data_IF_961930925614
#
_entry.id   IF_961930925614
#
_cell.length_a   1.000
_cell.length_b   1.000
_cell.length_c   1.000
_cell.angle_alpha   90.00
_cell.angle_beta   90.00
_cell.angle_gamma   90.00
#
_symmetry.space_group_name_H-M   'P 1'
#
loop_
_entity.id
_entity.type
_entity.pdbx_description
1 polymer ?
#
# COMPACT_ATOMS: atom_id res chain seq x y z
N UNK A 1 17.59 -0.99 7.57
CA UNK A 1 17.14 -2.78 7.70
C UNK A 1 18.74 -3.20 6.94
N UNK A 2 19.12 -4.24 7.78
CA UNK A 2 20.27 -4.63 7.98
C UNK A 2 20.69 -6.23 7.42
N UNK A 3 20.98 -6.81 6.40
CA UNK A 3 21.04 -7.91 6.03
C UNK A 3 22.54 -8.06 6.71
N UNK A 4 22.31 -9.70 7.00
CA UNK A 4 23.44 -9.93 7.42
C UNK A 4 23.74 -11.31 7.02
N UNK A 5 25.05 -11.29 6.27
CA UNK A 5 25.93 -12.20 5.26
C UNK A 5 27.01 -13.03 6.19
N UNK A 6 27.04 -14.02 6.13
CA UNK A 6 28.48 -14.64 6.71
C UNK A 6 29.24 -14.61 5.54
N UNK A 7 30.43 -14.06 5.45
CA UNK A 7 31.29 -14.61 4.82
C UNK A 7 33.07 -15.00 5.35
N UNK A 8 33.33 -15.58 4.48
CA UNK A 8 34.68 -15.87 5.26
C UNK A 8 35.85 -15.44 4.69
N UNK A 9 37.00 -14.46 5.59
CA UNK A 9 37.86 -13.93 4.95
C UNK A 9 39.10 -14.78 5.65
N UNK A 10 40.40 -14.95 4.88
CA UNK A 10 41.54 -16.07 5.31
C UNK A 10 41.00 -17.21 6.46
N UNK A 11 39.70 -17.71 6.18
CA UNK A 11 39.39 -18.79 7.18
C UNK A 11 39.10 -18.57 8.46
N UNK A 12 38.19 -17.04 8.61
CA UNK A 12 37.82 -16.82 9.72
C UNK A 12 36.35 -16.86 8.98
N UNK A 13 34.97 -17.05 10.05
CA UNK A 13 33.71 -16.51 9.83
C UNK A 13 33.68 -14.82 9.86
N UNK A 14 33.29 -14.09 8.58
CA UNK A 14 33.27 -12.55 9.01
C UNK A 14 31.52 -12.07 9.12
N UNK A 15 31.02 -12.12 9.79
CA UNK A 15 29.66 -11.72 9.64
C UNK A 15 29.46 -10.22 9.11
N UNK A 16 29.41 -9.60 7.65
CA UNK A 16 28.87 -8.89 6.75
C UNK A 16 27.34 -7.88 7.33
N UNK A 17 27.15 -6.90 7.66
CA UNK A 17 26.03 -6.51 7.67
C UNK A 17 25.94 -5.41 6.95
N UNK A 18 25.33 -5.83 6.08
CA UNK A 18 25.03 -5.06 4.57
C UNK A 18 23.70 -4.01 4.80
N UNK A 19 23.54 -2.77 4.76
CA UNK A 19 22.59 -1.84 4.33
C UNK A 19 21.59 -2.18 3.10
N UNK A 20 20.64 -1.82 3.09
CA UNK A 20 19.77 -1.82 2.18
C UNK A 20 20.11 -0.94 0.75
N UNK A 21 19.95 -1.19 -0.34
CA UNK A 21 20.41 -0.18 -1.26
C UNK A 21 19.57 1.32 -1.41
N UNK A 22 18.26 1.13 -0.42
CA UNK A 22 17.46 2.44 -0.54
C UNK A 22 17.83 2.99 0.71
N UNK A 23 19.67 3.01 1.20
CA UNK A 23 20.22 4.15 1.84
C UNK A 23 20.84 4.45 1.26
N UNK A 24 21.23 6.25 1.68
CA UNK A 24 21.78 6.65 1.08
C UNK A 24 21.54 7.50 -0.35
N UNK A 25 22.65 7.22 -1.16
CA UNK A 25 21.97 7.59 -2.58
C UNK A 25 20.84 6.84 -3.43
N UNK A 26 20.32 5.65 -2.86
CA UNK A 26 19.50 5.15 -3.54
C UNK A 26 18.12 5.83 -2.93
N UNK A 27 18.32 6.83 -1.78
CA UNK A 27 16.72 7.06 -1.35
C UNK A 27 16.54 8.45 -1.83
N UNK A 28 17.33 8.82 -2.55
CA UNK A 28 17.80 10.13 -3.41
C UNK A 28 16.81 9.51 -4.84
N UNK A 29 17.44 8.68 -5.27
CA UNK A 29 17.14 8.49 -6.85
C UNK A 29 15.89 7.99 -6.98
N UNK A 30 15.55 7.02 -5.90
CA UNK A 30 14.01 6.37 -5.18
C UNK A 30 13.31 7.92 -5.35
N UNK A 31 13.59 8.69 -4.86
CA UNK A 31 12.46 9.96 -4.35
C UNK A 31 12.58 10.73 -5.60
N UNK A 32 13.48 10.90 -5.98
CA UNK A 32 13.41 11.47 -7.75
C UNK A 32 12.53 11.12 -8.73
N UNK A 33 12.54 9.32 -8.71
CA UNK A 33 11.59 8.62 -9.71
C UNK A 33 10.48 8.77 -9.20
N UNK A 34 9.71 8.83 -7.66
CA UNK A 34 8.81 9.15 -7.16
C UNK A 34 7.78 10.18 -7.60
N UNK A 35 8.87 11.47 -7.70
CA UNK A 35 8.08 12.96 -8.02
C UNK A 35 7.90 12.23 -9.15
N UNK A 36 8.93 12.46 -10.43
CA UNK A 36 8.48 12.67 -11.37
C UNK A 36 7.42 11.83 -12.31
N UNK A 37 7.68 10.33 -11.81
CA UNK A 37 6.83 9.10 -11.80
C UNK A 37 5.57 9.93 -11.72
N UNK A 38 5.20 10.21 -10.14
CA UNK A 38 3.85 10.96 -9.60
C UNK A 38 3.18 11.91 -10.56
N UNK A 39 4.42 13.13 -11.01
CA UNK A 39 3.33 14.29 -11.71
C UNK A 39 3.30 13.81 -13.11
N UNK A 40 3.87 12.91 -13.65
CA UNK A 40 3.62 12.59 -15.26
C UNK A 40 2.42 11.48 -15.05
N UNK A 41 1.87 10.49 -14.06
CA UNK A 41 0.96 9.70 -13.74
C UNK A 41 -0.41 10.75 -13.56
N UNK A 42 -0.01 11.72 -12.56
CA UNK A 42 -1.46 12.64 -11.99
C UNK A 42 -1.87 13.43 -13.60
N UNK A 43 -0.83 13.59 -14.32
CA UNK A 43 -1.29 14.35 -15.66
C UNK A 43 -1.89 13.66 -16.31
N UNK A 44 -1.43 12.36 -17.08
CA UNK A 44 -1.99 11.26 -18.16
C UNK A 44 -3.06 10.88 -17.14
N UNK A 45 -3.30 10.70 -15.87
CA UNK A 45 -4.59 9.92 -15.46
C UNK A 45 -5.80 11.17 -14.74
N UNK A 46 -5.47 12.17 -14.94
CA UNK A 46 -6.52 13.44 -13.85
C UNK A 46 -7.72 13.07 -14.99
N UNK A 47 -7.67 13.40 -16.59
CA UNK A 47 -9.28 12.84 -17.32
C UNK A 47 -10.15 11.98 -16.81
N UNK A 48 -9.42 10.74 -16.53
CA UNK A 48 -10.04 9.67 -15.60
C UNK A 48 -10.62 9.90 -14.27
N UNK A 49 -9.69 10.36 -13.34
CA UNK A 49 -9.56 11.13 -12.00
C UNK A 49 -10.88 11.66 -12.10
N UNK A 50 -11.23 12.96 -13.51
CA UNK A 50 -12.17 13.69 -12.99
C UNK A 50 -14.28 12.46 -13.42
N UNK A 51 -13.62 11.81 -14.30
CA UNK A 51 -14.67 11.06 -15.26
C UNK A 51 -15.21 9.92 -13.61
N UNK A 52 -14.51 9.31 -13.26
CA UNK A 52 -14.28 8.36 -12.01
C UNK A 52 -15.13 9.23 -10.95
N UNK A 53 -15.01 10.84 -10.64
CA UNK A 53 -15.48 11.75 -9.57
C UNK A 53 -16.90 11.98 -9.87
N UNK A 54 -16.87 11.97 -11.16
CA UNK A 54 -18.44 12.34 -11.99
C UNK A 54 -19.36 11.33 -11.96
N UNK A 55 -18.60 10.28 -11.94
CA UNK A 55 -19.27 8.70 -11.87
C UNK A 55 -19.94 8.66 -10.31
N UNK A 56 -19.17 8.30 -9.38
CA UNK A 56 -19.24 8.28 -8.00
C UNK A 56 -20.33 9.33 -7.77
N UNK A 57 -20.37 10.64 -7.45
CA UNK A 57 -21.47 11.63 -7.37
C UNK A 57 -22.84 11.07 -8.05
N UNK A 58 -22.80 10.86 -9.25
CA UNK A 58 -24.20 10.06 -10.13
C UNK A 58 -24.43 8.96 -9.58
N UNK A 59 -23.21 7.72 -8.72
CA UNK A 59 -23.87 6.42 -8.80
C UNK A 59 -24.58 6.26 -6.96
N UNK A 60 -23.75 7.36 -6.00
CA UNK A 60 -24.27 7.94 -4.68
C UNK A 60 -23.84 9.21 -3.95
N UNK A 61 -25.03 9.45 -3.25
CA UNK A 61 -25.06 10.53 -2.41
C UNK A 61 -24.32 10.14 -1.42
N UNK A 62 -22.90 12.02 -1.20
CA UNK A 62 -21.84 11.92 -0.60
C UNK A 62 -20.10 12.47 -0.82
N UNK A 63 -19.52 12.72 -0.09
CA UNK A 63 -18.47 13.05 -0.80
C UNK A 63 -17.20 12.08 -1.67
N UNK A 64 -17.12 12.70 -2.79
CA UNK A 64 -16.45 12.22 -3.73
C UNK A 64 -15.00 11.20 -2.79
N UNK A 65 -14.09 11.52 -2.16
CA UNK A 65 -12.95 10.98 -1.55
C UNK A 65 -13.81 10.25 -0.28
N UNK A 66 -12.85 9.16 -0.25
CA UNK A 66 -12.95 8.19 1.31
C UNK A 66 -11.47 8.74 1.56
N UNK A 67 -11.49 9.64 3.46
CA UNK A 67 -10.63 10.52 3.45
C UNK A 67 -11.05 10.38 5.18
N UNK A 68 -12.02 9.81 5.55
CA UNK A 68 -12.67 9.79 6.80
C UNK A 68 -13.88 8.48 7.40
N UNK A 69 -13.47 8.38 7.92
CA UNK A 69 -14.17 7.28 8.55
C UNK A 69 -15.71 7.88 8.92
N UNK A 70 -16.95 6.72 8.92
CA UNK A 70 -18.25 7.05 9.80
C UNK A 70 -18.12 7.96 11.01
N UNK A 71 -17.39 7.85 11.90
CA UNK A 71 -17.46 8.38 12.96
C UNK A 71 -16.84 10.09 13.01
N UNK A 72 -16.41 10.26 11.50
CA UNK A 72 -15.55 11.60 11.50
C UNK A 72 -13.99 11.59 11.75
N UNK A 73 -13.36 10.56 12.39
CA UNK A 73 -12.18 10.16 12.13
C UNK A 73 -11.17 10.24 11.03
N UNK A 74 -10.41 10.78 10.60
CA UNK A 74 -9.49 10.80 9.30
C UNK A 74 -9.16 9.32 9.23
N UNK A 75 -9.62 8.64 8.01
CA UNK A 75 -8.53 7.22 7.59
C UNK A 75 -7.37 7.79 7.60
N UNK A 76 -6.90 6.74 8.53
CA UNK A 76 -5.21 6.58 8.73
C UNK A 76 -4.30 5.03 8.29
N UNK A 77 -3.46 5.21 8.05
CA UNK A 77 -2.62 4.09 7.43
C UNK A 77 -1.53 4.47 7.77
N UNK A 78 -0.54 2.69 8.06
CA UNK A 78 0.74 3.22 9.02
C UNK A 78 1.73 3.45 7.60
N UNK A 79 2.74 4.22 7.83
CA UNK A 79 3.61 4.35 7.00
C UNK A 79 4.73 4.26 7.56
N UNK A 80 6.36 4.80 7.17
CA UNK A 80 8.08 4.25 7.02
C UNK A 80 7.62 4.65 8.85
N UNK A 81 8.89 4.21 9.82
CA UNK A 81 8.97 4.10 10.94
C UNK A 81 7.37 3.97 11.98
N UNK A 82 6.43 3.09 11.65
CA UNK A 82 4.99 3.09 12.06
C UNK A 82 4.37 4.19 12.33
N UNK A 83 4.93 5.61 11.26
CA UNK A 83 4.31 6.60 11.34
C UNK A 83 3.19 6.48 11.00
N UNK A 84 1.74 6.76 11.86
CA UNK A 84 0.69 6.77 11.12
C UNK A 84 0.18 8.53 10.22
N UNK A 85 -0.53 7.88 8.98
CA UNK A 85 -0.56 8.85 7.95
C UNK A 85 -2.22 8.84 7.46
N UNK A 86 -2.79 10.36 6.98
CA UNK A 86 -3.50 10.89 6.18
C UNK A 86 -3.94 9.51 5.38
N UNK A 87 -5.13 8.57 4.79
CA UNK A 87 -4.45 8.40 3.80
C UNK A 87 -6.23 9.06 2.73
N UNK A 88 -6.23 8.64 1.47
CA UNK A 88 -6.92 9.24 0.77
C UNK A 88 -7.19 8.17 -0.80
N UNK A 89 -8.22 7.73 -1.20
CA UNK A 89 -8.39 7.33 -1.69
C UNK A 89 -9.81 7.74 -2.34
N UNK A 90 -10.91 7.29 -3.96
CA UNK A 90 -11.75 7.46 -4.30
C UNK A 90 -12.80 6.81 -3.51
N UNK A 91 -13.86 6.90 -3.17
CA UNK A 91 -15.22 6.77 -2.66
C UNK A 91 -15.65 5.30 -3.26
N UNK A 92 -15.73 4.29 -3.15
CA UNK A 92 -16.25 2.63 -3.76
C UNK A 92 -17.04 2.28 -3.07
N UNK A 93 -17.54 2.68 -1.50
CA UNK A 93 -18.24 1.78 -1.13
C UNK A 93 -19.83 2.81 -0.24
N UNK A 94 -20.61 2.64 -0.17
CA UNK A 94 -21.89 3.06 0.63
C UNK A 94 -21.22 4.38 1.67
N UNK A 95 -22.04 5.21 2.11
CA UNK A 95 -21.16 6.31 3.12
C UNK A 95 -22.04 5.53 4.47
N UNK A 96 -21.53 5.70 5.60
CA UNK A 96 -22.06 4.98 6.61
C UNK A 96 -22.02 3.61 7.08
N UNK A 97 -20.83 3.12 6.22
CA UNK A 97 -20.69 1.41 6.08
C UNK A 97 -20.02 0.98 6.94
N UNK A 98 -18.72 1.72 7.24
CA UNK A 98 -17.58 1.25 7.64
C UNK A 98 -17.61 0.34 9.19
N UNK A 99 -18.23 0.67 10.04
CA UNK A 99 -18.34 -0.32 11.20
C UNK A 99 -18.97 -1.26 10.64
N UNK A 100 -19.64 -1.67 9.50
CA UNK A 100 -20.18 -3.47 9.52
C UNK A 100 -18.99 -4.20 9.13
N UNK A 101 -17.84 -3.50 8.86
CA UNK A 101 -16.45 -4.83 8.38
C UNK A 101 -16.13 -5.32 9.77
N UNK A 102 -16.24 -4.89 10.56
CA UNK A 102 -16.08 -5.59 12.03
C UNK A 102 -16.93 -5.95 12.87
N UNK A 103 -18.54 -5.88 12.68
CA UNK A 103 -19.66 -6.27 13.23
C UNK A 103 -20.24 -7.51 12.47
N UNK A 104 -21.26 -7.01 11.93
CA UNK A 104 -22.08 -7.85 10.96
C UNK A 104 -21.22 -9.00 9.66
N UNK A 105 -20.12 -8.22 8.97
CA UNK A 105 -19.87 -8.57 7.71
C UNK A 105 -18.41 -9.39 8.61
N UNK A 106 -17.95 -9.51 9.27
CA UNK A 106 -16.25 -10.28 10.16
C UNK A 106 -17.00 -11.14 9.80
N UNK A 107 -17.76 -11.95 10.65
CA UNK A 107 -17.98 -13.67 10.32
C UNK A 107 -17.75 -13.94 8.63
N UNK A 108 -17.98 -13.26 7.41
CA UNK A 108 -17.40 -13.63 5.90
C UNK A 108 -15.95 -13.14 5.51
N UNK A 109 -15.11 -12.94 7.03
CA UNK A 109 -13.69 -12.87 6.05
C UNK A 109 -13.56 -13.82 5.71
N UNK A 110 -12.92 -13.86 4.36
CA UNK A 110 -11.95 -14.79 4.04
C UNK A 110 -10.83 -15.38 4.42
N UNK A 111 -10.27 -14.10 4.95
CA UNK A 111 -8.81 -14.69 5.87
C UNK A 111 -8.56 -14.98 6.54
N UNK A 112 -8.05 -15.56 7.40
CA UNK A 112 -8.28 -16.26 8.67
C UNK A 112 -6.29 -16.46 9.08
N UNK A 113 -5.24 -16.14 7.85
CA UNK A 113 -3.85 -16.08 7.77
C UNK A 113 -3.07 -14.91 8.03
N UNK A 114 -3.82 -13.93 8.87
CA UNK A 114 -3.46 -12.80 9.32
C UNK A 114 -4.51 -11.94 9.82
N UNK A 115 -3.57 -10.55 9.88
CA UNK A 115 -4.31 -9.51 10.85
C UNK A 115 -5.44 -9.22 9.59
N UNK A 116 -5.46 -9.01 8.61
CA UNK A 116 -6.14 -8.17 7.18
C UNK A 116 -7.61 -9.23 7.22
N UNK A 117 -8.47 -8.30 6.54
CA UNK A 117 -9.85 -8.56 6.41
C UNK A 117 -10.57 -8.87 5.08
N UNK A 118 -11.13 -9.66 4.45
CA UNK A 118 -11.17 -9.40 3.18
C UNK A 118 -12.53 -10.15 3.16
N UNK A 119 -13.81 -9.39 2.51
CA UNK A 119 -14.82 -9.65 2.37
C UNK A 119 -15.18 -10.45 0.83
N UNK A 120 -15.95 -11.15 1.05
CA UNK A 120 -16.44 -11.55 -1.10
C UNK A 120 -17.45 -10.83 -0.93
N UNK A 121 -17.82 -10.39 -2.12
CA UNK A 121 -19.19 -9.94 -2.86
C UNK A 121 -19.32 -8.74 -1.72
N UNK A 122 -18.50 -7.67 -0.89
CA UNK A 122 -19.14 -7.05 0.06
C UNK A 122 -20.52 -6.23 -0.58
N UNK A 123 -21.28 -5.76 0.14
CA UNK A 123 -22.64 -5.53 0.10
C UNK A 123 -22.67 -3.55 -0.01
N UNK A 124 -21.44 -3.56 0.64
CA UNK A 124 -21.04 -1.72 0.96
C UNK A 124 -20.60 -1.60 -0.36
N UNK A 125 -19.89 -2.32 -1.84
CA UNK A 125 -19.63 -2.01 -2.76
C UNK A 125 -20.76 -1.15 -3.91
N UNK A 126 -20.73 0.10 -4.16
CA UNK A 126 -21.20 0.41 -5.14
C UNK A 126 -20.98 0.32 -6.56
N UNK A 127 -21.84 0.33 -7.81
CA UNK A 127 -21.80 -0.30 -9.17
C UNK A 127 -20.39 -0.08 -9.52
N UNK A 128 -20.41 1.75 -9.51
CA UNK A 128 -19.21 2.33 -9.82
C UNK A 128 -18.13 1.75 -9.21
N UNK A 129 -18.32 1.77 -7.54
CA UNK A 129 -17.20 0.99 -6.68
C UNK A 129 -16.18 -0.41 -7.18
N UNK A 130 -17.24 -1.06 -7.56
CA UNK A 130 -16.91 -2.59 -8.08
C UNK A 130 -16.21 -2.10 -9.47
N UNK A 131 -16.62 -1.08 -10.66
CA UNK A 131 -15.67 -1.07 -11.42
C UNK A 131 -14.38 -0.33 -11.08
N UNK A 132 -14.53 0.49 -10.54
CA UNK A 132 -13.47 1.28 -10.06
C UNK A 132 -11.98 0.68 -9.21
N UNK A 133 -12.76 -0.36 -8.42
CA UNK A 133 -12.07 -1.15 -7.45
C UNK A 133 -11.36 -2.22 -8.54
N UNK A 134 -11.78 -2.91 -9.85
CA UNK A 134 -11.43 -4.06 -10.17
C UNK A 134 -10.09 -3.69 -11.08
N UNK A 135 -10.37 -2.09 -11.87
CA UNK A 135 -9.04 -1.64 -12.25
C UNK A 135 -8.26 -0.76 -11.56
N UNK A 136 -8.33 -0.91 -9.94
CA UNK A 136 -7.61 0.05 -9.01
C UNK A 136 -7.48 1.22 -9.49
N UNK A 137 -8.88 2.08 -10.15
CA UNK A 137 -8.81 3.18 -9.71
C UNK A 137 -9.15 3.99 -8.81
N UNK A 138 -9.65 3.25 -8.39
CA UNK A 138 -10.42 4.14 -6.99
C UNK A 138 -9.01 4.37 -6.09
N UNK A 139 -7.55 3.91 -6.32
CA UNK A 139 -6.20 4.25 -5.58
C UNK A 139 -5.26 5.18 -5.79
N UNK A 140 -6.21 6.29 -7.65
CA UNK A 140 -5.13 6.79 -8.22
C UNK A 140 -4.98 7.91 -7.37
N UNK A 141 -5.76 8.70 -6.32
CA UNK A 141 -5.50 9.47 -5.48
C UNK A 141 -4.15 9.61 -4.18
N UNK A 142 -3.99 8.59 -4.43
CA UNK A 142 -3.00 8.43 -3.58
C UNK A 142 -1.53 8.67 -4.39
N UNK A 143 -1.39 9.10 -5.49
CA UNK A 143 -0.54 9.74 -6.26
C UNK A 143 -0.59 11.10 -5.51
N UNK A 144 -1.30 11.97 -5.33
CA UNK A 144 -0.98 12.92 -4.94
C UNK A 144 -0.35 12.70 -3.22
N UNK A 145 -0.38 11.49 -2.45
CA UNK A 145 0.70 11.14 -1.04
C UNK A 145 2.25 10.84 -1.36
N UNK A 146 1.98 10.04 -2.91
CA UNK A 146 3.48 9.65 -3.18
C UNK A 146 4.29 11.20 -3.47
N UNK A 147 3.97 12.24 -3.99
CA UNK A 147 4.35 13.91 -4.59
C UNK A 147 4.59 14.36 -3.13
N UNK A 148 3.59 14.23 -2.24
CA UNK A 148 3.73 14.82 -0.97
C UNK A 148 4.80 14.00 0.22
N UNK A 149 5.39 13.20 -0.72
CA UNK A 149 6.30 12.25 -0.07
C UNK A 149 5.88 11.21 1.34
N UNK A 150 4.80 10.88 1.51
CA UNK A 150 4.03 10.25 2.55
C UNK A 150 4.24 8.57 2.10
N UNK A 151 3.86 8.12 0.88
CA UNK A 151 4.16 7.04 0.28
C UNK A 151 5.15 7.05 -1.20
N UNK A 152 5.69 6.12 -2.12
CA UNK A 152 6.09 5.70 -3.01
C UNK A 152 5.17 5.39 -4.10
N UNK A 153 5.71 5.58 -4.93
CA UNK A 153 5.14 4.63 -6.08
C UNK A 153 5.34 3.34 -5.90
N UNK A 154 6.03 2.43 -5.53
CA UNK A 154 6.86 1.20 -5.81
C UNK A 154 7.28 1.13 -4.05
N UNK A 155 6.71 0.28 -3.06
CA UNK A 155 6.63 -0.41 -1.87
C UNK A 155 6.04 -1.25 -1.40
N UNK A 156 5.94 -1.77 -0.30
CA UNK A 156 5.04 -2.36 0.54
C UNK A 156 3.63 -1.85 0.83
N UNK A 157 2.49 -2.13 0.73
CA UNK A 157 1.00 -1.98 0.67
C UNK A 157 0.72 -1.47 2.47
N UNK A 158 0.26 -0.15 2.41
CA UNK A 158 0.05 0.62 3.45
C UNK A 158 -0.87 -0.34 4.39
N UNK A 159 -0.97 -0.37 5.48
CA UNK A 159 -2.31 -1.73 6.80
C UNK A 159 -2.58 -0.63 7.37
N UNK A 160 -3.58 -0.87 8.02
CA UNK A 160 -4.29 -0.03 8.89
C UNK A 160 -3.91 -0.61 10.04
N UNK A 161 -3.49 0.46 10.76
CA UNK A 161 -3.13 0.71 12.54
C UNK A 161 -3.66 -0.08 13.34
N UNK A 162 -4.46 -1.21 13.49
CA UNK A 162 -5.53 -2.13 13.85
C UNK A 162 -4.92 -3.26 13.33
N UNK A 163 -4.48 -3.40 12.01
CA UNK A 163 -3.54 -4.44 11.18
C UNK A 163 -2.25 -4.74 12.29
N UNK A 164 -1.62 -3.43 11.96
CA UNK A 164 -0.26 -3.12 12.65
C UNK A 164 0.44 -3.50 13.88
N UNK A 165 -1.00 -3.59 14.29
CA UNK A 165 -1.03 -3.87 16.25
C UNK A 165 -0.75 -4.88 16.30
N UNK A 166 -1.12 -5.76 15.34
CA UNK A 166 -0.86 -7.38 15.55
C UNK A 166 0.49 -8.10 15.05
N UNK A 167 1.72 -6.99 14.29
CA UNK A 167 2.45 -6.99 13.56
C UNK A 167 3.99 -7.72 14.83
N UNK A 168 3.85 -9.13 14.94
CA UNK A 168 5.15 -9.67 14.78
C UNK A 168 6.25 -9.00 14.59
N UNK A 169 7.49 -9.18 15.58
CA UNK A 169 9.12 -8.69 15.26
C UNK A 169 9.22 -8.63 13.43
N UNK A 170 9.28 -9.61 13.26
CA UNK A 170 9.49 -10.10 11.64
C UNK A 170 8.46 -8.96 10.99
N UNK A 171 7.59 -8.61 11.11
CA UNK A 171 6.80 -8.35 10.29
C UNK A 171 6.67 -6.44 9.96
N UNK A 172 7.52 -6.39 11.10
CA UNK A 172 7.83 -4.44 11.61
C UNK A 172 8.80 -4.27 10.57
N UNK A 173 9.74 -5.09 9.50
CA UNK A 173 11.06 -5.37 7.99
C UNK A 173 9.75 -4.18 7.60
N UNK A 174 9.02 -4.56 7.10
CA UNK A 174 8.29 -3.70 5.64
C UNK A 174 7.71 -1.88 6.50
N UNK A 175 7.88 -1.74 7.31
CA UNK A 175 7.73 -0.55 7.86
C UNK A 175 9.00 0.11 7.71
N UNK A 176 10.01 -0.29 7.29
CA UNK A 176 11.03 0.55 7.55
C UNK A 176 11.16 1.37 6.18
N UNK A 177 10.47 1.02 5.32
CA UNK A 177 10.61 2.22 3.98
C UNK A 177 8.94 2.90 4.11
N UNK A 178 9.09 3.64 2.95
CA UNK A 178 7.84 4.21 2.66
C UNK A 178 7.19 3.69 2.11
N UNK A 179 5.53 2.98 1.99
CA UNK A 179 4.31 2.35 1.68
C UNK A 179 4.45 2.87 0.13
N UNK A 180 4.51 1.46 -1.04
CA UNK A 180 3.61 1.85 -1.87
C UNK A 180 2.40 2.14 -2.11
N UNK A 181 2.08 2.57 -3.41
CA UNK A 181 0.79 2.67 -4.29
C UNK A 181 0.79 0.75 -4.75
N UNK A 182 1.74 0.68 -5.57
CA UNK A 182 2.23 -0.79 -5.93
C UNK A 182 3.23 -1.35 -5.14
N UNK A 183 3.22 -2.68 -5.53
CA UNK A 183 4.43 -3.38 -4.73
C UNK A 183 4.95 -5.33 -5.28
N UNK A 184 6.34 -5.81 -5.09
CA UNK A 184 6.40 -6.93 -5.32
C UNK A 184 5.14 -7.39 -4.84
N UNK A 185 4.54 -7.92 -3.37
CA UNK A 185 3.87 -8.62 -3.48
C UNK A 185 2.25 -8.78 -4.09
N UNK A 186 1.89 -7.25 -4.11
CA UNK A 186 0.93 -6.56 -5.00
C UNK A 186 0.91 -7.30 -6.59
N UNK A 187 2.34 -7.24 -7.24
CA UNK A 187 2.16 -7.89 -8.51
C UNK A 187 2.37 -9.57 -9.00
N UNK A 188 3.15 -10.13 -7.85
CA UNK A 188 2.89 -11.12 -7.72
C UNK A 188 1.85 -12.32 -7.50
N UNK A 189 0.84 -11.81 -6.65
CA UNK A 189 -0.42 -12.60 -6.31
C UNK A 189 -1.41 -11.94 -5.61
N UNK A 190 -1.07 -10.47 -4.83
CA UNK A 190 -2.32 -9.74 -4.49
C UNK A 190 -2.68 -10.57 -3.01
N UNK A 191 -4.24 -10.61 -3.44
CA UNK A 191 -5.24 -11.44 -2.57
C UNK A 191 -4.78 -12.32 -2.15
N UNK A 192 -4.19 -13.52 -3.24
CA UNK A 192 -4.02 -15.11 -3.44
C UNK A 192 -2.88 -15.94 -2.58
N UNK A 193 -1.92 -14.47 -1.69
CA UNK A 193 -0.94 -14.73 -0.94
C UNK A 193 -1.32 -14.77 0.43
N UNK A 194 -0.85 -15.48 1.35
CA UNK A 194 -0.55 -15.45 2.89
C UNK A 194 -0.35 -14.10 3.13
N UNK A 195 -0.15 -13.82 4.19
CA UNK A 195 0.28 -12.91 5.01
C UNK A 195 2.07 -12.77 5.09
N UNK A 196 2.44 -14.06 5.36
CA UNK A 196 3.54 -14.34 5.72
C UNK A 196 4.29 -14.34 4.30
N UNK A 197 3.71 -14.46 3.15
CA UNK A 197 4.22 -14.64 1.48
C UNK A 197 4.11 -13.36 1.31
N UNK A 198 2.87 -12.06 1.70
CA UNK A 198 3.54 -10.66 1.31
C UNK A 198 4.76 -10.38 1.99
N UNK A 199 4.69 -10.75 3.54
CA UNK A 199 5.82 -9.72 3.97
C UNK A 199 6.76 -10.62 3.72
N UNK A 200 7.38 -11.94 3.08
CA UNK A 200 8.40 -12.11 2.29
C UNK A 200 8.75 -11.51 1.49
N UNK A 201 7.64 -11.22 0.38
CA UNK A 201 7.93 -11.24 -0.94
C UNK A 201 8.56 -9.05 -0.80
N UNK A 202 7.72 -8.30 0.32
CA UNK A 202 7.85 -7.19 0.84
C UNK A 202 9.59 -7.07 0.93
N UNK A 203 9.75 -7.92 2.44
CA UNK A 203 11.36 -7.91 2.73
C UNK A 203 12.13 -7.94 1.26
N UNK A 204 12.12 -8.96 0.83
CA UNK A 204 12.85 -9.29 -0.19
C UNK A 204 13.19 -8.19 -1.04
N UNK A 205 12.09 -7.21 -1.62
CA UNK A 205 12.24 -5.75 -2.22
C UNK A 205 13.01 -5.55 -1.73
N UNK A 206 12.63 -4.93 -0.31
CA UNK A 206 13.56 -3.55 0.83
C UNK A 206 14.66 -4.42 0.42
N UNK A 207 15.35 -5.65 0.58
CA UNK A 207 17.03 -6.10 0.85
C UNK A 207 17.49 -5.69 -0.60
N UNK A 208 16.89 -6.21 -1.81
CA UNK A 208 17.15 -6.53 -2.78
C UNK A 208 16.87 -5.26 -4.42
N UNK A 209 16.20 -4.15 -3.39
CA UNK A 209 15.71 -2.91 -4.07
C UNK A 209 17.02 -2.19 -5.47
N UNK A 210 16.45 -2.34 -6.81
CA UNK A 210 16.74 -1.49 -7.31
C UNK A 210 16.30 -0.71 -8.57
N UNK A 211 16.40 0.59 -9.42
CA UNK A 211 15.48 1.05 -10.15
C UNK A 211 14.96 0.62 -10.97
N UNK A 212 15.57 -0.80 -11.74
CA UNK A 212 15.27 -1.88 -12.68
C UNK A 212 14.45 -2.15 -11.83
N UNK A 213 14.05 -2.84 -10.66
CA UNK A 213 12.83 -3.47 -9.92
C UNK A 213 11.52 -2.78 -10.17
N UNK A 214 11.68 -1.22 -9.56
CA UNK A 214 10.83 -0.69 -9.30
C UNK A 214 10.57 -0.46 -11.15
N UNK A 215 10.79 -0.06 -11.90
CA UNK A 215 10.32 -0.42 -13.44
C UNK A 215 9.67 -1.66 -14.26
N UNK A 216 9.97 -2.64 -13.45
CA UNK A 216 9.47 -4.13 -13.78
C UNK A 216 7.89 -4.18 -13.07
N UNK A 217 8.01 -3.22 -12.02
CA UNK A 217 6.86 -4.00 -10.79
C UNK A 217 5.89 -2.95 -11.45
N UNK A 218 6.54 -1.80 -12.33
CA UNK A 218 5.18 -0.52 -12.17
C UNK A 218 4.80 -0.89 -14.06
N UNK A 219 4.97 -2.17 -14.33
CA UNK A 219 5.16 -2.68 -15.87
C UNK A 219 3.98 -3.97 -15.99
#
# INVERSE_FOLDING_TARGET
VLRVEVDEVAGLPVVEVKKTPLDGWGRVAKRLADIVGSLILIAVTSPIMILVALAIKLDSRGPVFFSKLDNGQPLQRVGQGGKKFRYLKFRSMLPGTDSLRYGELSEQNLRDDGPMVKIKDDPRVTRVGRFIRRFSLDELPELFLVLRGTMSLVGPRPHLPEEVAKYEGRHKKVLTIKPGITGLAQVSGRSDLTFDEEVRLDTYYIENWSMASDVVILL
#
